data_IF_321181014671
#
_entry.id   IF_321181014671
#
_cell.length_a   1.000
_cell.length_b   1.000
_cell.length_c   1.000
_cell.angle_alpha   90.00
_cell.angle_beta   90.00
_cell.angle_gamma   90.00
#
_symmetry.space_group_name_H-M   'P 1'
#
loop_
_entity.id
_entity.type
_entity.pdbx_description
1 polymer ?
#
# COMPACT_ATOMS: atom_id res chain seq x y z
N UNK A 1 11.29 11.18 1.84
CA UNK A 1 10.90 9.69 1.63
C UNK A 1 11.09 9.21 2.72
N UNK A 2 9.93 7.60 2.52
CA UNK A 2 9.04 7.55 4.03
C UNK A 2 9.99 6.07 3.97
N UNK A 3 10.03 4.95 5.01
CA UNK A 3 10.10 3.66 5.13
C UNK A 3 9.53 3.02 6.23
N UNK A 4 8.92 2.01 6.04
CA UNK A 4 8.02 0.88 6.76
C UNK A 4 8.79 -0.51 7.39
N UNK A 5 8.80 -0.46 8.44
CA UNK A 5 9.44 -1.93 8.49
C UNK A 5 8.37 -2.92 9.47
N UNK A 6 8.20 -4.22 9.49
CA UNK A 6 7.79 -5.44 10.20
C UNK A 6 8.88 -6.07 10.83
N UNK A 7 9.36 -6.73 12.20
CA UNK A 7 10.24 -7.22 12.61
C UNK A 7 9.12 -8.26 13.43
N UNK A 8 9.18 -9.44 13.24
CA UNK A 8 8.39 -10.58 13.63
C UNK A 8 9.30 -10.84 14.76
N UNK A 9 8.58 -11.45 16.01
CA UNK A 9 9.76 -11.63 17.33
C UNK A 9 8.46 -13.39 17.39
N UNK A 10 9.37 -13.98 18.62
CA UNK A 10 8.92 -14.59 19.08
C UNK A 10 7.63 -14.74 20.53
N UNK A 11 7.41 -12.78 20.63
CA UNK A 11 6.09 -12.19 21.44
C UNK A 11 5.74 -11.23 20.64
N UNK A 12 5.54 -11.85 19.28
CA UNK A 12 4.50 -10.51 18.75
C UNK A 12 5.66 -9.76 17.72
N UNK A 13 5.37 -8.91 17.36
CA UNK A 13 6.31 -8.25 16.21
C UNK A 13 6.16 -6.42 16.39
N UNK A 14 7.60 -6.28 15.76
CA UNK A 14 7.45 -4.78 15.75
C UNK A 14 6.99 -4.30 14.39
N UNK A 15 6.01 -2.87 14.39
CA UNK A 15 5.86 -2.46 13.27
C UNK A 15 6.48 -0.69 13.38
N UNK A 16 6.93 -0.37 12.69
CA UNK A 16 7.44 0.67 12.36
C UNK A 16 7.58 1.73 10.96
N UNK A 17 7.26 2.95 11.41
CA UNK A 17 7.83 3.80 10.17
C UNK A 17 8.51 5.19 10.18
N UNK A 18 9.29 5.70 9.20
CA UNK A 18 9.65 6.98 9.36
C UNK A 18 9.02 7.31 7.92
N UNK A 19 8.45 8.81 8.90
CA UNK A 19 7.74 9.59 7.74
C UNK A 19 8.16 10.88 7.37
N UNK A 20 9.45 10.76 5.85
CA UNK A 20 9.98 11.47 5.44
C UNK A 20 8.73 13.05 4.92
N UNK A 21 8.65 14.44 6.09
CA UNK A 21 7.70 14.74 5.05
C UNK A 21 8.39 16.30 4.65
N UNK A 22 7.54 17.36 4.53
CA UNK A 22 7.91 18.69 4.13
C UNK A 22 8.62 19.27 6.09
N UNK A 23 9.46 19.51 6.22
CA UNK A 23 10.05 20.35 7.64
C UNK A 23 9.03 20.80 8.34
N UNK A 24 8.62 21.51 7.65
CA UNK A 24 7.43 22.86 8.53
C UNK A 24 6.03 21.83 8.75
N UNK A 25 5.91 21.05 8.37
CA UNK A 25 4.44 19.84 8.24
C UNK A 25 4.81 19.11 9.71
N UNK A 26 3.53 20.02 10.33
CA UNK A 26 3.25 19.26 11.68
C UNK A 26 2.93 17.62 11.58
N UNK A 27 3.64 16.63 12.56
CA UNK A 27 2.73 15.68 12.68
C UNK A 27 1.90 15.12 14.11
N UNK A 28 0.47 15.02 14.02
CA UNK A 28 -0.09 14.70 15.05
C UNK A 28 -0.38 13.03 15.60
N UNK A 29 -0.10 12.52 16.47
CA UNK A 29 -0.75 11.55 16.94
C UNK A 29 -2.01 11.82 17.58
N UNK A 30 -3.42 11.01 16.90
CA UNK A 30 -4.46 10.98 16.89
C UNK A 30 -4.98 9.70 17.67
N UNK A 31 -5.65 9.68 18.53
CA UNK A 31 -6.78 9.06 19.08
C UNK A 31 -7.82 8.77 19.26
N UNK A 32 -8.46 7.99 18.31
CA UNK A 32 -9.72 8.15 17.84
C UNK A 32 -10.81 6.82 18.62
N UNK A 33 -11.46 7.37 19.23
CA UNK A 33 -12.13 6.22 20.60
C UNK A 33 -13.14 5.24 19.35
N UNK A 34 -13.27 3.96 20.10
CA UNK A 34 -14.70 3.05 19.06
C UNK A 34 -15.99 3.74 18.83
N UNK A 35 -16.49 3.41 18.02
CA UNK A 35 -17.50 4.19 17.27
C UNK A 35 -18.22 5.65 17.44
N UNK A 36 -16.90 6.04 17.36
CA UNK A 36 -16.38 7.29 16.54
C UNK A 36 -17.08 7.92 15.09
N UNK A 37 -18.02 8.77 14.62
CA UNK A 37 -18.29 8.69 13.25
C UNK A 37 -17.05 9.49 12.71
N UNK A 38 -16.94 9.29 11.31
CA UNK A 38 -15.35 9.70 10.95
C UNK A 38 -15.86 10.55 10.22
N UNK A 39 -14.81 11.88 9.45
CA UNK A 39 -15.53 12.48 9.03
C UNK A 39 -15.65 11.81 7.45
N UNK A 40 -15.90 12.48 6.14
CA UNK A 40 -15.83 12.56 5.42
C UNK A 40 -14.94 12.98 4.23
N UNK A 41 -14.28 12.93 3.15
CA UNK A 41 -13.19 13.21 2.25
C UNK A 41 -13.65 13.46 1.01
N UNK A 42 -13.18 14.80 1.06
CA UNK A 42 -13.58 15.66 -0.73
C UNK A 42 -12.83 15.19 -1.98
N UNK A 43 -12.64 14.39 -2.97
CA UNK A 43 -11.79 14.73 -3.92
C UNK A 43 -12.74 14.47 -5.55
N UNK A 44 -11.92 15.13 -6.31
CA UNK A 44 -12.58 15.34 -7.49
C UNK A 44 -14.18 15.73 -7.66
N UNK A 45 -14.85 16.55 -6.93
CA UNK A 45 -15.86 17.27 -7.17
C UNK A 45 -16.80 15.47 -6.23
N UNK A 46 -16.08 14.56 -5.82
CA UNK A 46 -17.16 13.56 -4.62
C UNK A 46 -16.84 13.33 -3.65
N UNK A 47 -17.53 12.47 -2.71
CA UNK A 47 -17.34 12.65 -1.40
C UNK A 47 -16.93 10.99 -1.06
N UNK A 48 -15.46 11.35 -0.30
CA UNK A 48 -15.57 9.58 0.53
C UNK A 48 -15.59 9.73 1.46
N UNK A 49 -16.88 8.58 2.11
CA UNK A 49 -17.00 8.55 3.22
C UNK A 49 -16.00 7.57 3.99
N UNK A 50 -15.50 7.94 5.06
CA UNK A 50 -14.70 7.08 5.90
C UNK A 50 -15.68 6.52 6.87
N UNK A 51 -15.47 5.01 7.06
CA UNK A 51 -16.27 4.69 8.14
C UNK A 51 -15.74 4.83 9.23
N UNK A 52 -16.85 4.55 9.81
CA UNK A 52 -17.30 4.92 11.44
C UNK A 52 -15.83 4.05 12.13
N UNK A 53 -15.29 4.11 13.20
CA UNK A 53 -14.27 3.32 13.43
C UNK A 53 -15.04 2.28 14.67
N UNK A 54 -14.91 1.36 14.30
CA UNK A 54 -15.38 -0.23 14.60
C UNK A 54 -14.05 -0.60 15.87
N UNK A 55 -13.43 -0.10 15.78
CA UNK A 55 -12.25 -0.11 16.97
C UNK A 55 -11.53 1.30 17.40
N UNK A 56 -10.99 1.56 18.22
CA UNK A 56 -10.26 2.34 18.55
C UNK A 56 -9.01 2.42 17.60
N UNK A 57 -8.32 3.57 17.22
CA UNK A 57 -7.37 3.94 16.70
C UNK A 57 -6.41 4.54 17.39
N UNK A 58 -5.31 4.23 16.74
CA UNK A 58 -3.93 5.60 17.13
C UNK A 58 -3.24 5.56 16.06
N UNK A 59 -2.98 6.96 15.24
CA UNK A 59 -2.99 7.47 14.01
C UNK A 59 -2.15 8.13 13.87
N UNK A 60 -0.90 8.24 12.98
CA UNK A 60 -0.09 8.99 12.80
C UNK A 60 -0.33 9.82 11.83
N UNK A 61 -0.65 11.29 11.82
CA UNK A 61 -1.33 11.63 10.56
C UNK A 61 -0.45 13.41 10.69
N UNK A 62 -0.86 13.56 8.89
CA UNK A 62 -0.32 15.11 8.81
C UNK A 62 -1.21 15.65 9.47
N UNK A 63 -1.16 16.81 10.19
CA UNK A 63 -2.10 17.93 10.77
C UNK A 63 -3.25 18.51 10.30
N UNK A 64 -2.94 18.74 8.92
CA UNK A 64 -4.25 19.12 7.92
C UNK A 64 -5.01 18.18 7.44
N UNK A 65 -4.91 16.74 7.63
CA UNK A 65 -6.13 15.59 6.62
C UNK A 65 -6.36 14.54 7.58
N UNK A 66 -7.35 13.73 7.52
CA UNK A 66 -8.28 13.27 8.44
C UNK A 66 -7.47 11.87 8.08
N UNK A 67 -6.76 11.67 7.36
CA UNK A 67 -6.48 10.10 6.97
C UNK A 67 -4.70 10.05 7.97
N UNK A 68 -4.41 8.92 7.52
CA UNK A 68 -2.90 8.54 8.50
C UNK A 68 -2.00 8.33 7.53
N UNK A 69 -0.24 8.42 8.02
CA UNK A 69 0.65 7.88 7.23
C UNK A 69 0.93 6.20 7.95
N UNK A 70 0.59 6.65 9.05
CA UNK A 70 0.38 5.28 10.20
C UNK A 70 -0.66 4.48 10.89
N UNK A 71 -1.22 3.84 11.63
CA UNK A 71 -1.84 3.84 12.74
C UNK A 71 -1.81 2.22 13.12
N UNK A 72 -2.28 2.04 13.66
CA UNK A 72 -3.00 0.72 15.02
C UNK A 72 -4.46 1.11 15.13
N UNK A 73 -4.79 -0.25 14.91
CA UNK A 73 -6.18 -0.37 15.76
C UNK A 73 -6.08 -1.30 16.73
N UNK A 74 -7.47 -1.53 17.50
CA UNK A 74 -7.80 -2.34 18.96
C UNK A 74 -7.97 -3.57 18.47
N UNK A 75 -7.81 -3.82 17.27
CA UNK A 75 -7.79 -5.33 17.21
C UNK A 75 -5.91 -5.85 16.63
N UNK A 76 -5.23 -4.95 17.13
CA UNK A 76 -3.72 -5.19 16.63
C UNK A 76 -3.19 -5.04 15.07
N UNK A 77 -4.14 -4.66 14.40
CA UNK A 77 -3.89 -4.55 12.98
C UNK A 77 -3.45 -3.10 12.88
N UNK A 78 -1.87 -3.12 12.38
CA UNK A 78 -1.26 -2.07 12.00
C UNK A 78 -0.64 -2.10 10.25
N UNK A 79 -0.63 -0.30 9.86
CA UNK A 79 -0.90 -0.43 8.58
C UNK A 79 0.40 0.77 8.51
N UNK A 80 1.07 1.13 7.42
CA UNK A 80 1.79 1.95 7.05
C UNK A 80 2.01 2.44 5.65
N UNK A 81 1.94 2.99 4.98
CA UNK A 81 1.96 3.67 3.40
C UNK A 81 3.10 3.85 3.10
N UNK A 82 3.54 4.10 1.23
CA UNK A 82 4.90 4.27 0.65
C UNK A 82 4.06 5.67 -0.25
N UNK A 83 4.64 6.17 -0.42
CA UNK A 83 4.42 6.91 -1.67
C UNK A 83 5.25 6.12 -3.04
N UNK A 84 4.50 5.53 -4.10
CA UNK A 84 5.30 5.13 -5.14
C UNK A 84 5.15 5.88 -6.27
N UNK A 85 5.67 5.80 -7.32
CA UNK A 85 5.87 6.51 -8.92
C UNK A 85 5.32 4.79 -9.89
N UNK A 86 3.97 5.23 -10.37
CA UNK A 86 4.45 4.45 -11.38
C UNK A 86 4.06 4.65 -12.40
N UNK A 87 4.29 4.09 -13.58
CA UNK A 87 4.14 4.25 -15.75
C UNK A 87 2.37 4.27 -15.18
N UNK A 88 1.87 3.99 -14.39
CA UNK A 88 0.22 4.70 -14.57
C UNK A 88 0.16 5.40 -13.62
N UNK A 89 -0.58 6.62 -14.25
CA UNK A 89 -0.78 7.58 -13.22
C UNK A 89 -2.07 7.48 -12.33
N UNK A 90 -1.29 8.34 -11.47
CA UNK A 90 -2.23 8.32 -10.06
C UNK A 90 -3.42 9.62 -10.42
N UNK A 91 -4.50 9.34 -9.83
CA UNK A 91 -5.40 10.61 -10.26
C UNK A 91 -5.54 11.64 -9.60
N UNK A 92 -5.01 12.92 -10.12
CA UNK A 92 -4.74 14.19 -10.13
C UNK A 92 -5.37 14.46 -8.58
N UNK A 93 -7.08 14.17 -8.58
CA UNK A 93 -7.97 14.34 -7.62
C UNK A 93 -8.51 13.29 -7.34
N UNK A 94 -7.72 12.18 -7.22
CA UNK A 94 -8.09 11.23 -6.46
C UNK A 94 -8.08 10.67 -4.99
N UNK A 95 -8.41 10.08 -4.16
CA UNK A 95 -8.46 9.99 -2.85
C UNK A 95 -7.09 9.91 -2.43
N UNK A 96 -6.63 10.11 -1.23
CA UNK A 96 -5.05 10.01 -0.39
C UNK A 96 -5.00 8.48 -0.19
N UNK A 97 -4.04 8.05 -0.33
CA UNK A 97 -4.23 6.52 0.38
C UNK A 97 -3.39 6.15 1.68
N UNK A 98 -3.54 7.78 2.31
CA UNK A 98 -3.44 8.04 3.54
C UNK A 98 -5.05 8.00 4.29
N UNK A 99 -5.98 8.24 3.54
CA UNK A 99 -7.51 8.09 3.68
C UNK A 99 -7.90 6.31 3.72
N UNK A 100 -7.16 5.32 2.64
CA UNK A 100 -7.12 4.46 2.98
C UNK A 100 -6.86 3.82 4.07
N UNK A 101 -5.47 4.13 4.42
CA UNK A 101 -4.97 3.48 5.90
C UNK A 101 -6.13 3.69 6.71
N UNK A 102 -6.57 4.81 6.86
CA UNK A 102 -7.87 5.05 7.77
C UNK A 102 -8.89 4.44 7.80
N UNK A 103 -9.40 4.14 6.73
CA UNK A 103 -10.32 3.45 6.55
C UNK A 103 -10.36 2.09 6.60
N UNK A 104 -9.66 1.42 6.03
CA UNK A 104 -8.99 -0.07 6.48
C UNK A 104 -8.67 -0.15 7.69
N UNK A 105 -8.01 1.11 8.63
CA UNK A 105 -8.03 0.39 10.27
C UNK A 105 -9.19 0.63 11.35
N UNK A 106 -9.90 1.33 10.42
CA UNK A 106 -11.44 1.40 10.62
C UNK A 106 -12.64 0.65 10.98
N UNK A 107 -12.37 -0.49 9.86
CA UNK A 107 -13.22 -1.41 9.55
C UNK A 107 -13.16 -2.90 9.49
N UNK A 108 -11.77 -3.19 9.95
CA UNK A 108 -10.47 -4.36 9.35
C UNK A 108 -10.37 -5.04 11.19
N UNK A 109 -10.80 -6.25 11.24
CA UNK A 109 -10.17 -6.84 12.70
C UNK A 109 -8.75 -7.70 12.54
N UNK A 110 -8.45 -8.16 11.26
CA UNK A 110 -7.49 -8.62 10.90
C UNK A 110 -6.63 -7.88 9.99
N UNK A 111 -5.04 -8.81 9.93
CA UNK A 111 -4.77 -8.03 8.50
C UNK A 111 -5.30 -8.39 7.13
N UNK A 112 -5.19 -9.65 7.37
CA UNK A 112 -6.25 -9.94 6.00
C UNK A 112 -7.70 -9.04 5.63
N UNK A 113 -8.31 -9.00 6.12
CA UNK A 113 -9.35 -7.96 6.17
C UNK A 113 -9.28 -6.73 5.84
N UNK A 114 -8.20 -6.49 6.42
CA UNK A 114 -7.51 -4.96 5.97
C UNK A 114 -6.61 -4.66 4.37
N UNK A 115 -5.73 -5.90 3.92
CA UNK A 115 -5.72 -5.96 3.16
C UNK A 115 -6.76 -6.07 1.79
N UNK A 116 -8.08 -6.74 1.93
CA UNK A 116 -8.94 -6.91 1.60
C UNK A 116 -9.77 -5.59 1.24
N UNK A 117 -10.14 -4.85 2.31
CA UNK A 117 -10.18 -3.38 2.32
C UNK A 117 -9.58 -2.53 1.49
N UNK A 118 -8.19 -2.68 1.92
CA UNK A 118 -7.34 -1.61 0.83
C UNK A 118 -7.35 -2.04 -0.49
N UNK A 119 -7.64 -3.15 -1.06
CA UNK A 119 -7.47 -3.64 -2.36
C UNK A 119 -9.29 -3.08 -2.68
N UNK A 120 -10.08 -3.30 -2.06
CA UNK A 120 -11.39 -2.78 -2.50
C UNK A 120 -11.54 -1.07 -3.00
N UNK A 121 -10.86 -0.87 -1.90
CA UNK A 121 -10.78 0.80 -1.81
C UNK A 121 -10.17 1.28 -3.42
N UNK A 122 -8.85 0.33 -3.88
CA UNK A 122 -8.07 0.81 -4.82
C UNK A 122 -8.62 0.32 -6.21
N UNK A 123 -9.70 -0.93 -6.03
CA UNK A 123 -10.53 -1.20 -6.92
C UNK A 123 -11.69 -0.15 -7.58
N UNK A 124 -11.98 0.55 -6.48
CA UNK A 124 -13.39 1.13 -6.16
C UNK A 124 -13.04 3.01 -6.75
N UNK A 125 -11.95 3.28 -5.89
CA UNK A 125 -11.91 4.76 -5.97
C UNK A 125 -10.63 4.73 -6.72
N UNK A 126 -10.64 5.93 -7.36
CA UNK A 126 -9.42 6.70 -8.07
C UNK A 126 -7.93 7.23 -7.15
N UNK A 127 -6.81 6.48 -7.00
CA UNK A 127 -5.90 6.67 -5.45
C UNK A 127 -5.22 7.69 -6.19
N UNK A 128 -4.74 8.94 -5.79
CA UNK A 128 -3.77 10.15 -6.09
C UNK A 128 -4.23 11.22 -4.88
N UNK A 129 -4.56 12.30 -5.43
CA UNK A 129 -4.64 13.50 -5.09
C UNK A 129 -3.47 14.13 -4.57
N UNK A 130 -3.66 15.42 -3.94
CA UNK A 130 -2.53 15.99 -3.59
C UNK A 130 -2.03 15.88 -2.62
N UNK A 131 -1.02 14.77 -1.83
CA UNK A 131 -0.21 14.52 -0.48
C UNK A 131 0.88 15.18 0.02
N UNK A 132 1.17 16.91 -0.79
CA UNK A 132 2.08 17.36 -0.05
C UNK A 132 1.57 18.37 0.44
N UNK A 133 2.17 18.96 1.66
CA UNK A 133 2.00 20.20 2.34
C UNK A 133 2.15 20.98 1.70
N UNK A 134 3.01 21.62 1.04
CA UNK A 134 3.29 22.51 -0.01
C UNK A 134 3.46 21.89 -1.39
N UNK A 135 3.24 22.77 -2.08
CA UNK A 135 3.54 22.05 -3.84
C UNK A 135 2.13 21.32 -4.13
N UNK A 136 2.85 20.08 -5.12
CA UNK A 136 1.38 19.56 -5.61
C UNK A 136 2.84 17.86 -5.78
N UNK A 137 2.18 17.09 -5.06
CA UNK A 137 3.04 15.69 -5.46
C UNK A 137 1.50 14.65 -5.17
N UNK A 138 1.77 14.26 -6.63
CA UNK A 138 0.87 12.92 -6.67
C UNK A 138 1.18 11.71 -6.93
N UNK A 139 0.84 10.58 -6.49
CA UNK A 139 1.30 9.07 -6.08
C UNK A 139 0.10 7.89 -6.04
N UNK A 140 0.63 6.92 -6.24
CA UNK A 140 0.09 5.60 -5.74
C UNK A 140 0.79 5.11 -4.31
N UNK A 141 0.25 4.35 -3.80
CA UNK A 141 0.79 3.47 -3.21
C UNK A 141 1.51 2.11 -2.59
N UNK A 142 2.09 2.21 -1.66
CA UNK A 142 2.65 0.90 -1.57
C UNK A 142 1.82 0.99 0.20
N UNK A 143 1.49 -0.68 1.07
CA UNK A 143 1.23 -0.36 2.50
C UNK A 143 1.90 -2.23 3.24
N UNK A 144 1.81 -1.51 3.96
CA UNK A 144 2.73 -2.57 4.76
C UNK A 144 1.19 -2.85 5.43
N UNK A 145 0.92 -4.27 5.30
CA UNK A 145 0.08 -4.41 6.76
C UNK A 145 0.21 -5.72 7.38
N UNK A 146 0.26 -5.20 9.00
CA UNK A 146 0.71 -6.22 9.78
C UNK A 146 -1.13 -6.37 10.92
N UNK A 147 -1.08 -7.79 11.30
CA UNK A 147 -1.87 -8.15 12.59
C UNK A 147 -1.58 -9.48 12.68
N UNK A 148 -2.18 -10.33 14.00
CA UNK A 148 -2.12 -10.82 14.83
C UNK A 148 -2.27 -12.16 14.05
N UNK A 149 -2.79 -12.37 12.47
CA UNK A 149 -3.10 -13.38 11.54
C UNK A 149 -1.87 -13.19 10.51
N UNK A 150 -1.09 -12.39 10.68
CA UNK A 150 0.02 -12.27 9.55
C UNK A 150 0.28 -11.05 8.96
N UNK A 151 1.42 -11.05 8.05
CA UNK A 151 1.69 -9.49 7.64
C UNK A 151 1.64 -9.75 5.83
N UNK A 152 1.30 -8.30 4.98
CA UNK A 152 0.94 -8.57 3.77
C UNK A 152 1.88 -7.03 3.26
N UNK A 153 2.34 -7.63 2.11
CA UNK A 153 3.02 -5.98 1.05
C UNK A 153 1.70 -5.87 0.33
N UNK A 154 1.21 -5.06 0.08
CA UNK A 154 0.24 -4.37 -1.14
C UNK A 154 0.99 -3.47 -1.66
N UNK A 155 1.00 -3.28 -3.35
CA UNK A 155 1.66 -2.45 -3.63
C UNK A 155 0.45 -1.95 -4.95
N UNK A 156 0.06 -0.85 -5.37
CA UNK A 156 -0.75 -0.28 -5.94
C UNK A 156 -0.16 0.51 -7.02
N UNK A 157 -0.82 0.86 -8.23
CA UNK A 157 -0.32 1.62 -9.60
C UNK A 157 -1.90 1.98 -10.07
N UNK A 158 -2.00 3.20 -9.81
CA UNK A 158 -3.56 3.67 -10.08
C UNK A 158 -4.76 2.59 -9.29
N UNK A 159 -5.11 2.05 -10.43
CA UNK A 159 -6.33 0.95 -9.77
C UNK A 159 -5.81 -0.48 -9.85
N UNK A 160 -4.35 -0.65 -10.73
CA UNK A 160 -3.68 -1.70 -10.18
C UNK A 160 -3.07 -2.20 -9.26
N UNK A 161 -3.33 -3.54 -8.94
CA UNK A 161 -2.28 -4.37 -7.44
C UNK A 161 -1.81 -5.42 -7.30
N UNK A 162 -0.88 -5.63 -6.63
CA UNK A 162 -0.34 -6.71 -6.53
C UNK A 162 -0.07 -7.14 -4.76
N UNK A 163 -0.05 -8.36 -4.42
CA UNK A 163 0.13 -8.54 -2.67
C UNK A 163 1.15 -9.53 -2.71
N UNK A 164 1.86 -9.44 -1.73
CA UNK A 164 2.33 -10.90 -1.06
C UNK A 164 2.23 -11.21 0.32
N UNK A 165 2.46 -12.23 0.67
CA UNK A 165 2.69 -12.90 2.21
C UNK A 165 4.16 -12.33 2.71
N UNK A 166 4.18 -12.45 4.19
CA UNK A 166 5.60 -11.74 4.71
C UNK A 166 5.65 -12.46 5.71
N UNK A 167 6.66 -13.15 5.99
CA UNK A 167 6.97 -14.31 6.93
C UNK A 167 8.22 -13.78 7.67
N UNK A 168 8.82 -12.79 7.17
CA UNK A 168 10.25 -13.04 8.01
C UNK A 168 10.36 -11.02 8.04
N UNK A 169 11.82 -10.81 8.43
CA UNK A 169 12.13 -9.36 8.19
C UNK A 169 11.40 -8.66 6.99
N UNK A 170 11.19 -7.06 7.69
CA UNK A 170 10.47 -6.75 5.82
C UNK A 170 10.82 -5.43 6.41
N UNK A 171 11.26 -4.68 4.76
CA UNK A 171 11.15 -3.34 5.24
C UNK A 171 10.79 -2.80 3.62
N UNK A 172 10.01 -1.76 4.02
CA UNK A 172 9.08 -1.26 2.98
C UNK A 172 9.55 0.41 2.30
N UNK A 173 10.14 0.91 0.97
CA UNK A 173 10.55 2.23 1.29
C UNK A 173 9.97 2.49 -0.74
N UNK A 174 10.18 3.95 -0.58
CA UNK A 174 9.45 4.32 -1.73
C UNK A 174 9.70 3.64 -3.12
N UNK A 175 9.68 2.40 -3.29
CA UNK A 175 9.72 1.46 -4.67
C UNK A 175 9.17 0.37 -4.62
N UNK A 176 8.77 -0.35 -5.79
CA UNK A 176 7.90 -1.72 -6.00
C UNK A 176 9.11 -2.20 -5.34
N UNK A 177 8.80 -2.82 -4.58
CA UNK A 177 9.28 -4.81 -4.17
C UNK A 177 9.13 -5.98 -4.87
N UNK A 178 7.62 -5.59 -5.09
CA UNK A 178 7.09 -7.20 -5.15
C UNK A 178 7.69 -7.66 -7.02
N UNK A 179 7.68 -8.48 -7.22
CA UNK A 179 8.40 -8.98 -8.60
C UNK A 179 7.57 -9.76 -9.12
N UNK A 180 8.04 -10.99 -9.00
CA UNK A 180 7.51 -12.49 -9.45
C UNK A 180 7.03 -13.25 -8.45
N UNK A 181 6.89 -13.17 -7.05
CA UNK A 181 6.79 -13.37 -5.91
C UNK A 181 5.38 -13.07 -5.42
N UNK A 182 4.78 -12.39 -6.30
CA UNK A 182 3.27 -12.54 -5.36
C UNK A 182 2.42 -12.88 -5.24
N UNK A 183 1.17 -12.94 -4.48
CA UNK A 183 0.46 -14.19 -4.01
C UNK A 183 -0.81 -14.04 -5.09
N UNK A 184 -0.80 -12.68 -5.42
CA UNK A 184 -2.64 -12.87 -6.41
C UNK A 184 -2.15 -10.95 -7.21
N UNK A 185 -2.55 -11.37 -7.92
CA UNK A 185 -2.73 -9.70 -8.85
C UNK A 185 -4.25 -9.35 -8.99
N UNK A 186 -4.22 -7.88 -9.55
CA UNK A 186 -5.62 -7.47 -10.64
C UNK A 186 -5.85 -8.14 -11.91
N UNK A 187 -7.30 -8.20 -12.18
CA UNK A 187 -7.50 -8.85 -13.11
C UNK A 187 -6.89 -8.58 -14.63
N UNK A 188 -6.53 -7.18 -14.44
CA UNK A 188 -6.14 -6.79 -15.94
C UNK A 188 -4.32 -6.70 -16.27
N UNK A 189 -4.06 -6.64 -14.51
CA UNK A 189 -2.30 -7.11 -14.62
C UNK A 189 -2.16 -8.64 -14.46
N UNK A 190 -3.30 -9.36 -14.54
CA UNK A 190 -2.85 -10.64 -14.68
C UNK A 190 -2.80 -11.21 -16.10
N UNK A 191 -3.81 -10.06 -16.97
CA UNK A 191 -3.80 -10.45 -18.43
C UNK A 191 -2.43 -10.12 -19.21
N UNK A 192 -1.85 -8.97 -18.62
CA UNK A 192 -0.79 -8.00 -18.93
C UNK A 192 0.64 -9.06 -19.24
N UNK A 193 0.98 -9.34 -17.30
CA UNK A 193 1.96 -9.89 -17.19
C UNK A 193 2.07 -11.64 -16.78
N UNK A 194 0.81 -12.15 -17.85
CA UNK A 194 0.47 -13.61 -17.21
C UNK A 194 1.55 -14.03 -18.76
N UNK A 195 2.18 -15.58 -17.98
CA UNK A 195 3.31 -16.03 -19.24
C UNK A 195 2.86 -15.94 -20.42
N UNK A 196 4.11 -16.07 -21.67
CA UNK A 196 3.00 -16.29 -23.02
C UNK A 196 2.45 -17.43 -22.92
N UNK A 197 2.82 -18.59 -22.51
CA UNK A 197 2.28 -19.76 -22.72
C UNK A 197 0.83 -19.53 -22.05
N UNK A 198 0.21 -19.19 -20.85
CA UNK A 198 -1.36 -19.17 -20.95
C UNK A 198 -2.12 -18.73 -21.57
N UNK A 199 -0.92 -17.36 -22.57
CA UNK A 199 -1.83 -16.74 -23.80
C UNK A 199 -1.54 -17.52 -24.72
N UNK A 200 -0.72 -18.38 -25.00
CA UNK A 200 -1.11 -19.10 -26.45
C UNK A 200 -1.60 -20.98 -25.69
N UNK A 201 -1.99 -21.14 -24.52
CA UNK A 201 -2.86 -22.07 -23.54
C UNK A 201 -4.28 -22.29 -24.62
N UNK A 202 -4.67 -21.30 -25.36
CA UNK A 202 -5.72 -21.42 -26.05
C UNK A 202 -5.32 -21.62 -27.47
N UNK A 203 -4.14 -21.68 -27.98
CA UNK A 203 -3.55 -22.32 -29.37
C UNK A 203 -2.98 -23.21 -29.84
N UNK A 204 -2.15 -24.36 -28.73
CA UNK A 204 -1.50 -25.23 -29.14
C UNK A 204 -1.06 -25.88 -27.94
N UNK A 205 -1.70 -27.19 -27.65
CA UNK A 205 -1.41 -28.55 -26.52
C UNK A 205 0.35 -28.58 -26.86
N UNK A 206 0.92 -28.37 -27.79
CA UNK A 206 2.00 -28.55 -27.90
C UNK A 206 3.70 -28.29 -27.32
N UNK A 207 3.06 -26.91 -26.75
CA UNK A 207 3.97 -26.36 -25.80
C UNK A 207 3.97 -26.40 -24.16
N UNK A 208 3.62 -27.57 -24.02
CA UNK A 208 3.12 -27.94 -22.10
C UNK A 208 4.55 -28.12 -21.59
N UNK A 209 5.66 -27.80 -22.27
CA UNK A 209 6.63 -28.05 -21.69
C UNK A 209 7.67 -26.89 -20.92
N UNK A 210 7.17 -25.87 -21.28
CA UNK A 210 7.92 -24.75 -21.10
C UNK A 210 6.89 -23.71 -19.76
N UNK A 211 7.17 -24.27 -18.68
CA UNK A 211 6.74 -23.44 -17.47
C UNK A 211 7.42 -21.99 -17.75
N UNK A 212 6.52 -20.71 -18.26
CA UNK A 212 6.91 -19.38 -18.12
C UNK A 212 7.01 -18.66 -17.14
N UNK A 213 8.33 -18.27 -16.73
CA UNK A 213 8.42 -17.55 -15.52
C UNK A 213 7.51 -16.07 -15.60
N UNK A 214 6.59 -16.32 -14.34
CA UNK A 214 5.96 -15.10 -14.02
C UNK A 214 6.44 -13.73 -14.32
N UNK A 215 5.51 -13.15 -14.66
CA UNK A 215 5.75 -11.66 -15.11
C UNK A 215 5.70 -10.71 -14.10
N UNK A 216 7.46 -9.97 -14.02
CA UNK A 216 7.14 -9.23 -12.86
C UNK A 216 6.57 -7.34 -12.87
N UNK A 217 5.60 -7.97 -11.31
CA UNK A 217 4.71 -6.87 -11.22
C UNK A 217 5.52 -5.55 -11.39
N UNK A 218 6.74 -5.92 -10.66
CA UNK A 218 8.09 -4.28 -10.36
C UNK A 218 8.15 -4.04 -12.19
N UNK A 219 8.58 -4.73 -12.71
CA UNK A 219 8.97 -4.53 -14.74
C UNK A 219 7.39 -3.68 -14.88
N UNK A 220 6.19 -4.67 -14.69
CA UNK A 220 5.09 -3.62 -15.37
C UNK A 220 4.93 -2.69 -15.20
N UNK A 221 4.80 -2.32 -13.60
CA UNK A 221 4.41 -1.01 -12.62
C UNK A 221 5.29 0.08 -12.49
N UNK A 222 6.51 -0.41 -12.81
CA UNK A 222 7.72 0.88 -12.42
C UNK A 222 7.90 1.89 -13.30
N UNK A 223 7.89 3.33 -13.03
CA UNK A 223 8.20 4.00 -13.69
C UNK A 223 9.98 4.34 -13.85
N UNK A 224 10.91 3.81 -15.08
CA UNK A 224 11.91 3.47 -14.48
C UNK A 224 12.92 4.96 -14.12
N UNK A 225 12.88 5.68 -14.87
CA UNK A 225 13.40 6.98 -14.78
C UNK A 225 12.80 7.72 -12.72
N UNK A 226 12.26 7.48 -12.26
CA UNK A 226 11.63 7.75 -10.68
C UNK A 226 12.73 6.64 -10.00
N UNK A 227 12.79 5.17 -10.57
CA UNK A 227 13.34 4.11 -9.84
C UNK A 227 14.98 4.51 -9.43
N UNK A 228 15.72 5.30 -10.34
CA UNK A 228 16.82 5.73 -10.23
C UNK A 228 16.87 6.61 -9.56
N UNK A 229 16.16 7.07 -9.32
CA UNK A 229 16.28 8.44 -8.14
C UNK A 229 15.85 8.37 -7.05
N UNK A 230 14.97 7.02 -6.58
CA UNK A 230 14.56 6.75 -5.73
C UNK A 230 16.01 5.98 -4.40
N UNK A 231 16.61 6.11 -3.41
CA UNK A 231 17.51 5.63 -2.53
C UNK A 231 16.77 4.48 -2.00
N UNK A 232 15.25 4.31 -2.39
CA UNK A 232 14.39 3.45 -1.71
C UNK A 232 15.04 1.80 -1.74
N UNK A 233 15.42 1.57 -2.25
CA UNK A 233 16.13 -0.23 -2.42
C UNK A 233 17.13 -0.12 -1.80
N UNK A 234 18.17 0.69 -1.54
CA UNK A 234 19.54 0.61 -0.79
C UNK A 234 19.08 0.71 0.59
N UNK A 235 17.56 1.75 0.79
CA UNK A 235 17.09 1.90 2.28
C UNK A 235 16.21 0.55 3.10
N UNK A 236 15.52 0.21 1.91
CA UNK A 236 14.77 -1.53 1.95
C UNK A 236 16.50 -2.10 2.56
N UNK A 237 17.14 -2.71 1.39
CA UNK A 237 18.50 -3.62 1.68
C UNK A 237 18.77 -3.36 3.10
N UNK A 238 19.53 -2.34 3.72
CA UNK A 238 19.59 -2.21 4.86
C UNK A 238 18.97 -2.44 5.77
N UNK A 239 17.58 -1.90 5.79
CA UNK A 239 16.43 -2.17 6.75
C UNK A 239 16.09 -3.44 7.00
N UNK A 240 15.97 -4.53 5.84
CA UNK A 240 16.06 -5.90 5.44
C UNK A 240 17.02 -6.98 5.87
N UNK A 241 18.03 -6.16 6.48
CA UNK A 241 19.46 -6.78 6.99
C UNK A 241 19.48 -6.64 8.68
N UNK A 242 18.82 -5.89 9.09
CA UNK A 242 18.26 -6.01 10.59
C UNK A 242 17.54 -7.48 11.30
#
# INVERSE_FOLDING_TARGET
>A
MCDCFYLPTSRGAFFGKNSDRHATEPQALRLVPRRRPSPSVSFGGKSFELPDAGHALALSCPCWMPGAEMGLNGAGVAIGNEAVFSRFKAAPDGVLGMDFVRAALSASSSAHEALDSLISLTERYSQGGNGAYKGRLVYSNSYLVVGPDGAYVLETAARRWAWKEVSGPTALSNSYSITDDYKRLDAETRKAIAPVNERMACLDEADAGRIGEKGSWKAYVENRFMSRFSAGDARRRALGSL
#
